data_IF_319278428536
#
_entry.id   IF_319278428536
#
_cell.length_a   1.000
_cell.length_b   1.000
_cell.length_c   1.000
_cell.angle_alpha   90.00
_cell.angle_beta   90.00
_cell.angle_gamma   90.00
#
_symmetry.space_group_name_H-M   'P 1'
#
loop_
_entity.id
_entity.type
_entity.pdbx_description
1 polymer ?
#
# COMPACT_ATOMS: atom_id res chain seq x y z
N UNK A 1 -13.52 3.17 7.87
CA UNK A 1 -12.81 2.54 7.40
C UNK A 1 -11.73 1.50 7.18
N UNK A 2 -11.32 1.59 8.20
CA UNK A 2 -10.36 0.07 8.78
C UNK A 2 -11.22 -1.35 8.44
N UNK A 3 -11.92 -1.08 9.59
CA UNK A 3 -13.04 -2.06 9.70
C UNK A 3 -13.19 -2.81 8.27
N UNK A 4 -14.09 -2.28 7.52
CA UNK A 4 -14.49 -2.28 6.12
C UNK A 4 -13.51 -3.07 5.32
N UNK A 5 -12.01 -3.03 5.29
CA UNK A 5 -10.90 -3.47 4.77
C UNK A 5 -10.82 -4.57 5.77
N UNK A 6 -11.20 -5.32 7.09
CA UNK A 6 -11.01 -6.25 7.41
C UNK A 6 -12.04 -7.32 6.90
N UNK A 7 -13.10 -6.51 6.52
CA UNK A 7 -14.24 -7.62 5.95
C UNK A 7 -14.12 -8.79 4.55
N UNK A 8 -12.43 -7.82 4.19
CA UNK A 8 -12.05 -8.76 2.54
C UNK A 8 -11.59 -9.68 3.12
N UNK A 9 -10.33 -10.14 4.06
CA UNK A 9 -9.87 -11.24 4.76
C UNK A 9 -11.16 -12.24 4.89
N UNK A 10 -11.93 -11.40 5.98
CA UNK A 10 -13.01 -12.59 6.79
C UNK A 10 -13.70 -13.33 5.49
N UNK A 11 -13.97 -12.66 4.67
CA UNK A 11 -14.83 -13.25 3.58
C UNK A 11 -14.23 -14.33 2.85
N UNK A 12 -13.05 -14.30 2.53
CA UNK A 12 -11.64 -15.23 2.22
C UNK A 12 -11.95 -16.55 2.93
N UNK A 13 -11.78 -15.71 4.75
CA UNK A 13 -11.26 -17.09 5.44
C UNK A 13 -12.45 -17.79 5.80
N UNK A 14 -13.83 -17.47 5.52
CA UNK A 14 -15.45 -17.87 5.29
C UNK A 14 -14.73 -18.86 4.10
N UNK A 15 -14.51 -18.44 3.34
CA UNK A 15 -14.68 -19.03 2.02
C UNK A 15 -13.90 -20.34 1.65
N UNK A 16 -12.99 -20.40 2.26
CA UNK A 16 -11.59 -21.52 2.69
C UNK A 16 -11.34 -22.26 3.52
N UNK A 17 -12.70 -21.82 4.56
CA UNK A 17 -13.16 -22.29 5.91
C UNK A 17 -12.06 -22.68 6.91
N UNK A 18 -10.74 -21.31 6.80
CA UNK A 18 -9.54 -21.02 7.92
C UNK A 18 -9.58 -20.81 9.15
N UNK A 19 -9.19 -21.00 9.96
CA UNK A 19 -9.25 -20.73 11.93
C UNK A 19 -9.28 -18.66 11.80
N UNK A 20 -9.12 -18.29 10.75
CA UNK A 20 -8.47 -16.82 10.89
C UNK A 20 -9.81 -16.18 10.84
N UNK A 21 -10.93 -16.94 10.62
CA UNK A 21 -12.57 -16.48 10.72
C UNK A 21 -12.26 -16.01 12.05
N UNK A 22 -12.28 -16.25 13.05
CA UNK A 22 -12.44 -15.58 14.53
C UNK A 22 -11.54 -14.34 14.54
N UNK A 23 -10.40 -14.31 14.35
CA UNK A 23 -9.62 -13.30 14.53
C UNK A 23 -9.69 -12.18 13.52
N UNK A 24 -10.10 -12.34 12.50
CA UNK A 24 -10.74 -11.33 11.50
C UNK A 24 -11.79 -10.69 12.09
N UNK A 25 -13.18 -11.79 12.39
CA UNK A 25 -14.56 -11.07 13.46
C UNK A 25 -14.32 -10.22 14.58
N UNK A 26 -13.52 -10.65 15.52
CA UNK A 26 -12.95 -9.70 16.65
C UNK A 26 -12.36 -9.07 16.45
N UNK A 27 -11.38 -8.68 15.73
CA UNK A 27 -10.62 -7.60 14.98
C UNK A 27 -11.82 -6.52 14.44
N UNK A 28 -12.42 -7.10 13.61
CA UNK A 28 -13.67 -6.19 12.66
C UNK A 28 -14.09 -5.39 14.07
N UNK A 29 -14.79 -6.50 14.98
CA UNK A 29 -15.77 -5.86 15.74
C UNK A 29 -15.62 -4.65 16.92
N UNK A 30 -13.96 -4.77 17.37
CA UNK A 30 -13.07 -3.98 18.09
C UNK A 30 -13.06 -2.69 17.43
N UNK A 31 -12.73 -2.91 15.87
CA UNK A 31 -12.35 -1.72 15.05
C UNK A 31 -13.44 -0.81 15.18
N UNK A 32 -14.56 -1.58 14.76
CA UNK A 32 -16.14 -0.93 14.56
C UNK A 32 -16.24 -0.26 15.99
N UNK A 33 -16.15 -1.12 17.09
CA UNK A 33 -16.68 -0.13 18.85
C UNK A 33 -16.01 1.11 18.52
N UNK A 34 -14.89 0.92 18.21
CA UNK A 34 -13.95 1.75 19.06
C UNK A 34 -14.14 2.90 17.98
N UNK A 35 -14.15 2.66 16.69
CA UNK A 35 -14.36 3.90 15.92
C UNK A 35 -16.66 4.17 16.10
N UNK A 36 -16.81 3.87 16.18
CA UNK A 36 -18.44 3.75 16.82
C UNK A 36 -18.57 4.95 17.56
N UNK A 37 -17.38 4.39 19.05
CA UNK A 37 -17.18 5.39 20.35
C UNK A 37 -16.91 6.69 19.74
N UNK A 38 -15.69 6.71 19.22
CA UNK A 38 -15.10 7.66 19.12
C UNK A 38 -15.76 8.82 18.23
N UNK A 39 -16.33 8.57 17.04
CA UNK A 39 -17.56 9.28 16.21
C UNK A 39 -18.71 9.65 17.17
N UNK A 40 -19.55 8.98 18.05
CA UNK A 40 -20.17 9.36 18.86
C UNK A 40 -19.78 10.62 20.04
N UNK A 41 -18.67 10.62 20.36
CA UNK A 41 -18.18 11.27 21.17
C UNK A 41 -17.57 12.64 20.52
N UNK A 42 -17.70 12.41 19.28
CA UNK A 42 -16.39 13.38 18.64
C UNK A 42 -16.96 14.55 17.77
N UNK A 43 -18.26 14.85 18.50
CA UNK A 43 -19.28 15.72 17.72
C UNK A 43 -18.70 17.31 18.51
N UNK A 44 -17.64 18.03 18.11
CA UNK A 44 -17.48 19.18 18.48
C UNK A 44 -17.59 19.95 17.35
N UNK A 45 -18.53 20.98 17.56
CA UNK A 45 -18.52 22.02 16.38
C UNK A 45 -17.17 22.90 16.85
N UNK A 46 -16.81 23.69 14.97
CA UNK A 46 -15.83 24.48 15.23
C UNK A 46 -14.42 24.33 15.13
N UNK A 47 -13.62 23.33 14.37
CA UNK A 47 -12.87 22.89 14.63
C UNK A 47 -11.65 23.72 14.66
N UNK A 48 -10.92 24.16 14.85
CA UNK A 48 -9.63 24.99 14.41
C UNK A 48 -8.60 24.52 14.77
N UNK A 49 -8.07 24.03 13.86
CA UNK A 49 -7.06 23.42 13.45
C UNK A 49 -5.53 24.41 13.49
N UNK A 50 -4.90 23.94 13.65
CA UNK A 50 -3.13 24.79 13.47
C UNK A 50 -2.44 23.68 13.13
N UNK A 51 -1.35 24.25 12.22
CA UNK A 51 -0.41 23.97 11.21
C UNK A 51 -0.26 22.10 12.16
N UNK A 52 0.49 22.90 13.58
CA UNK A 52 1.16 21.54 14.55
C UNK A 52 -0.36 20.79 14.87
N UNK A 53 -1.67 21.13 14.62
CA UNK A 53 -2.60 19.88 15.09
C UNK A 53 -2.64 18.93 13.87
N UNK A 54 -2.28 19.58 12.19
CA UNK A 54 -2.31 19.04 11.10
C UNK A 54 -1.08 17.67 11.28
N UNK A 55 -0.38 17.94 11.49
CA UNK A 55 1.01 17.46 11.66
C UNK A 55 1.01 15.95 12.81
N UNK A 56 0.58 16.91 14.13
CA UNK A 56 -0.02 15.66 15.02
C UNK A 56 -1.10 14.68 14.73
N UNK A 57 -2.03 14.77 14.14
CA UNK A 57 -3.03 14.43 13.64
C UNK A 57 -3.08 13.17 12.54
N UNK A 58 -1.95 13.90 11.55
CA UNK A 58 -1.44 12.74 10.27
C UNK A 58 -0.67 11.43 11.26
N UNK A 59 0.48 11.90 12.21
CA UNK A 59 1.30 11.30 12.41
C UNK A 59 0.60 9.71 13.67
N UNK A 60 -0.35 10.34 14.53
CA UNK A 60 -1.75 9.30 15.20
C UNK A 60 -1.99 8.89 14.33
N UNK A 61 -2.76 9.47 13.57
CA UNK A 61 -3.67 8.33 12.51
C UNK A 61 -2.78 7.23 11.98
N UNK A 62 -1.32 7.04 11.43
CA UNK A 62 -0.68 6.06 11.19
C UNK A 62 -1.03 5.06 12.05
N UNK A 63 0.07 5.57 13.48
CA UNK A 63 0.02 5.10 14.74
C UNK A 63 -1.61 4.42 14.77
N UNK A 64 -2.32 4.79 15.20
CA UNK A 64 -3.52 5.03 15.08
C UNK A 64 -4.38 3.28 14.14
N UNK A 65 -3.93 3.38 12.91
CA UNK A 65 -4.36 2.31 12.22
C UNK A 65 -3.52 1.42 12.23
N UNK A 66 -1.93 1.18 12.28
CA UNK A 66 -0.99 0.19 12.25
C UNK A 66 -1.45 -0.72 13.83
N UNK A 67 -1.96 0.22 14.82
CA UNK A 67 -2.20 -0.58 16.38
C UNK A 67 -3.28 -1.12 16.01
N UNK A 68 -4.33 -0.66 15.71
CA UNK A 68 -5.92 -1.66 15.22
C UNK A 68 -5.63 -2.92 14.23
N UNK A 69 -4.90 -2.44 13.20
CA UNK A 69 -4.29 -3.25 12.06
C UNK A 69 -4.00 -4.66 12.56
N UNK A 70 -2.74 -4.68 13.43
CA UNK A 70 -1.81 -5.74 13.89
C UNK A 70 -3.26 -6.25 14.96
N UNK A 71 -4.12 -6.39 15.13
CA UNK A 71 -4.94 -6.67 16.03
C UNK A 71 -5.30 -8.63 15.24
N UNK A 72 -5.84 -8.25 13.83
CA UNK A 72 -5.63 -10.00 13.34
C UNK A 72 -4.67 -11.12 13.20
N UNK A 73 -3.29 -10.63 13.27
CA UNK A 73 -2.51 -11.24 13.25
C UNK A 73 -2.03 -11.42 14.97
N UNK A 74 -2.42 -10.95 15.74
CA UNK A 74 -1.90 -11.18 17.05
C UNK A 74 -2.65 -12.21 17.67
N UNK A 75 -4.23 -12.36 17.16
CA UNK A 75 -5.02 -13.31 17.12
C UNK A 75 -5.41 -15.10 16.59
N UNK A 76 -4.51 -14.91 15.88
CA UNK A 76 -4.29 -15.62 14.44
C UNK A 76 -2.90 -16.67 14.78
N UNK A 77 -1.62 -15.48 14.80
CA UNK A 77 -0.68 -16.26 14.81
C UNK A 77 0.59 -16.54 15.95
N UNK A 78 -0.42 -16.18 17.26
CA UNK A 78 0.32 -16.62 18.54
C UNK A 78 1.69 -15.25 18.86
N UNK A 79 1.51 -14.45 17.84
CA UNK A 79 3.15 -13.78 18.07
C UNK A 79 2.71 -12.63 18.53
N UNK A 80 4.37 -12.32 19.23
CA UNK A 80 3.79 -11.59 20.03
C UNK A 80 3.51 -9.81 19.53
N UNK A 81 2.59 -8.87 20.68
CA UNK A 81 1.71 -7.98 19.75
C UNK A 81 3.22 -6.99 18.66
N UNK A 82 3.87 -7.31 19.13
CA UNK A 82 5.09 -6.64 18.87
C UNK A 82 5.36 -6.27 17.50
N UNK A 83 5.07 -7.65 17.16
CA UNK A 83 5.82 -8.72 16.03
C UNK A 83 4.67 -7.56 15.39
N UNK A 84 3.73 -8.72 15.32
CA UNK A 84 2.27 -8.33 14.60
C UNK A 84 2.30 -6.09 14.50
N UNK A 85 2.97 -5.52 15.53
CA UNK A 85 2.83 -3.90 14.93
C UNK A 85 3.64 -3.70 14.23
N UNK A 86 5.10 -4.45 14.36
CA UNK A 86 5.93 -4.10 13.12
C UNK A 86 5.96 -4.89 11.52
N UNK A 87 5.10 -5.85 11.83
CA UNK A 87 4.56 -6.46 10.22
C UNK A 87 3.09 -5.27 9.84
N UNK A 88 2.33 -4.53 10.51
CA UNK A 88 1.32 -3.71 10.42
C UNK A 88 2.12 -2.82 9.41
N UNK A 89 3.04 -2.22 10.69
CA UNK A 89 3.41 -0.65 10.57
C UNK A 89 4.52 -0.72 9.16
N UNK A 90 5.25 -1.86 8.95
CA UNK A 90 5.87 -2.67 7.44
C UNK A 90 5.06 -2.39 6.71
N UNK A 91 3.74 -2.95 6.63
CA UNK A 91 3.24 -3.14 5.60
C UNK A 91 2.53 -1.89 5.32
N UNK A 92 2.07 -0.87 6.12
CA UNK A 92 0.86 0.22 5.97
C UNK A 92 1.67 1.55 5.37
N UNK A 93 3.19 1.21 5.81
CA UNK A 93 4.25 2.46 5.48
C UNK A 93 5.22 1.94 4.04
N UNK A 94 4.44 0.76 3.45
CA UNK A 94 4.87 0.59 2.22
C UNK A 94 6.10 0.21 2.09
N UNK A 95 6.79 -0.05 3.37
CA UNK A 95 7.97 -0.89 3.51
C UNK A 95 8.51 -2.69 3.08
N UNK A 96 7.54 -3.25 3.16
CA UNK A 96 7.66 -4.61 2.55
C UNK A 96 8.68 -5.24 3.30
N UNK A 97 9.46 -5.15 4.52
CA UNK A 97 9.84 -5.93 6.08
C UNK A 97 8.70 -6.40 6.36
N UNK A 98 9.62 -8.06 6.66
CA UNK A 98 8.48 -8.81 7.44
C UNK A 98 8.99 -9.65 8.36
N UNK A 99 8.79 -10.03 9.54
CA UNK A 99 8.76 -10.89 10.68
C UNK A 99 8.52 -12.33 10.52
N UNK A 100 7.24 -12.57 9.70
CA UNK A 100 7.17 -13.93 9.38
C UNK A 100 7.82 -13.97 8.75
N UNK A 101 7.48 -16.34 9.39
CA UNK A 101 8.41 -17.39 8.24
C UNK A 101 7.46 -17.75 7.92
N UNK A 102 7.60 -18.88 6.76
CA UNK A 102 6.73 -19.39 6.08
C UNK A 102 5.59 -19.68 5.28
N UNK A 103 6.02 -17.90 4.97
CA UNK A 103 4.70 -17.75 3.83
C UNK A 103 4.10 -18.17 2.88
N UNK A 104 4.58 -19.18 2.34
CA UNK A 104 4.23 -20.22 1.17
C UNK A 104 3.15 -20.86 2.04
N UNK A 105 3.01 -21.29 3.18
CA UNK A 105 1.95 -22.37 3.73
C UNK A 105 1.07 -21.47 4.63
N UNK A 106 0.88 -20.22 4.64
CA UNK A 106 -0.07 -19.46 5.62
C UNK A 106 -0.95 -19.23 4.74
N UNK A 107 -2.18 -19.19 5.72
CA UNK A 107 -3.62 -19.04 5.20
C UNK A 107 -4.02 -17.92 4.53
N UNK A 108 -4.72 -18.01 3.38
CA UNK A 108 -4.85 -17.15 2.15
C UNK A 108 -5.35 -15.70 3.14
N UNK A 109 -6.31 -15.44 3.70
CA UNK A 109 -6.98 -14.54 4.16
C UNK A 109 -5.75 -13.52 4.81
N UNK A 110 -4.69 -14.32 5.38
CA UNK A 110 -3.37 -13.20 5.92
C UNK A 110 -2.44 -12.78 5.02
N UNK A 111 -2.42 -13.58 4.24
CA UNK A 111 -1.30 -13.50 2.79
C UNK A 111 -2.24 -11.63 2.14
N UNK A 112 -3.09 -11.70 1.97
CA UNK A 112 -4.45 -10.60 1.38
C UNK A 112 -4.60 -9.74 2.14
N UNK A 113 -4.73 -9.58 3.75
CA UNK A 113 -4.43 -9.10 4.44
C UNK A 113 -3.51 -7.91 4.24
N UNK A 114 -2.19 -8.92 4.47
CA UNK A 114 -0.54 -7.83 4.06
C UNK A 114 -0.72 -7.64 3.16
N UNK A 115 -1.29 -7.90 1.56
CA UNK A 115 -1.05 -6.91 0.44
C UNK A 115 -2.26 -5.93 0.53
N UNK A 116 -3.39 -6.10 1.32
CA UNK A 116 -4.06 -5.01 1.22
C UNK A 116 -3.58 -3.54 2.70
N UNK A 117 -3.23 -4.02 3.47
CA UNK A 117 -2.22 -3.18 4.15
C UNK A 117 -1.35 -2.14 2.83
N UNK A 118 -0.38 -3.13 2.38
CA UNK A 118 0.43 -2.45 1.27
C UNK A 118 -0.31 -1.51 0.20
N UNK A 119 -1.57 -1.54 -0.03
CA UNK A 119 -2.19 -1.21 -0.64
C UNK A 119 -2.85 -0.34 -0.06
N UNK A 120 -3.24 0.20 0.75
CA UNK A 120 -3.87 0.95 1.68
C UNK A 120 -2.60 2.02 2.13
N UNK A 121 -1.51 1.56 2.04
CA UNK A 121 -0.70 2.54 2.27
C UNK A 121 -0.10 3.02 1.38
N UNK A 122 0.28 2.59 0.27
CA UNK A 122 -0.11 3.40 -1.05
C UNK A 122 -0.93 4.25 -1.41
N UNK A 123 -1.76 3.88 -1.11
CA UNK A 123 -3.04 5.00 -1.55
C UNK A 123 -3.14 6.17 -0.27
N UNK A 124 -2.96 5.74 0.92
CA UNK A 124 -2.84 6.92 1.54
C UNK A 124 -1.62 8.12 1.36
N UNK A 125 -0.57 7.56 1.06
CA UNK A 125 0.48 8.40 0.95
C UNK A 125 0.58 9.08 -0.43
N UNK A 126 -0.23 8.74 -1.60
CA UNK A 126 -0.45 9.34 -2.63
C UNK A 126 -1.27 10.33 -2.37
N UNK A 127 -2.12 10.53 -1.93
CA UNK A 127 -3.34 10.94 -0.94
C UNK A 127 -2.58 12.29 -0.26
N UNK A 128 -1.93 11.70 0.32
CA UNK A 128 -1.16 12.83 1.78
C UNK A 128 0.00 13.99 0.81
N UNK A 129 0.67 13.57 -0.39
CA UNK A 129 1.55 13.91 -0.81
C UNK A 129 0.51 14.79 -1.73
N UNK A 130 -0.56 14.81 -2.52
CA UNK A 130 -1.17 15.63 -3.19
C UNK A 130 -1.68 16.65 -2.40
N UNK A 131 -2.75 15.93 -1.45
CA UNK A 131 -2.74 16.94 -0.37
C UNK A 131 -1.96 18.15 0.26
N UNK A 132 -0.59 18.04 0.24
CA UNK A 132 0.93 18.44 1.08
C UNK A 132 1.28 19.58 -0.29
N UNK A 133 1.46 19.15 -1.42
CA UNK A 133 1.70 19.74 -2.76
C UNK A 133 1.05 21.07 -3.02
N UNK A 134 -0.04 21.34 -2.67
CA UNK A 134 -0.44 22.98 -2.68
C UNK A 134 0.04 23.50 -1.35
N UNK A 135 0.42 23.49 -0.39
CA UNK A 135 0.86 24.16 0.87
C UNK A 135 2.50 24.59 0.80
N UNK A 136 2.96 23.70 0.29
CA UNK A 136 4.55 23.35 -0.20
C UNK A 136 4.97 24.58 -1.07
N UNK A 137 4.02 24.76 -1.97
CA UNK A 137 3.96 25.65 -3.61
C UNK A 137 3.53 26.92 -2.56
N UNK A 138 3.39 26.98 -1.71
CA UNK A 138 2.76 28.63 -1.12
C UNK A 138 3.93 29.24 -0.37
N UNK A 139 5.15 28.86 -0.80
CA UNK A 139 6.26 29.65 -0.01
C UNK A 139 7.34 30.38 -1.94
N UNK A 140 7.29 29.66 -2.88
CA UNK A 140 7.84 30.37 -4.31
C UNK A 140 6.97 31.43 -4.58
N UNK A 141 5.87 31.79 -4.44
CA UNK A 141 5.11 32.43 -5.22
C UNK A 141 5.04 33.78 -4.27
N UNK A 142 5.80 34.38 -3.22
CA UNK A 142 6.10 35.68 -2.74
C UNK A 142 7.31 36.51 -3.68
N UNK A 143 7.74 35.56 -4.48
CA UNK A 143 8.70 36.46 -5.51
C UNK A 143 8.08 36.89 -6.53
N UNK A 144 7.21 35.68 -6.81
CA UNK A 144 6.28 35.81 -8.39
C UNK A 144 5.07 36.91 -7.67
N UNK A 145 4.40 37.25 -6.66
CA UNK A 145 3.49 38.06 -6.24
C UNK A 145 4.04 39.48 -6.41
N UNK A 146 5.51 39.44 -6.86
CA UNK A 146 5.75 41.23 -6.97
C UNK A 146 5.26 41.57 -8.98
N UNK A 147 5.36 40.48 -9.64
CA UNK A 147 5.02 40.48 -11.30
C UNK A 147 3.49 39.97 -11.97
N UNK A 148 3.13 39.25 -11.11
CA UNK A 148 1.64 38.93 -11.64
C UNK A 148 0.13 38.36 -10.52
N UNK A 149 -0.33 39.59 -10.65
CA UNK A 149 -1.73 39.13 -10.31
C UNK A 149 -2.64 38.56 -10.91
N UNK A 150 -2.53 37.29 -11.32
CA UNK A 150 -4.00 36.29 -11.99
C UNK A 150 -3.41 34.98 -11.67
N UNK A 151 -3.71 34.36 -10.02
CA UNK A 151 -3.72 33.23 -10.11
C UNK A 151 -4.27 32.80 -9.06
N UNK A 152 -5.73 32.85 -8.74
CA UNK A 152 -7.09 32.50 -7.88
C UNK A 152 -7.48 31.45 -8.58
N UNK A 153 -7.95 30.80 -9.55
CA UNK A 153 -8.88 30.05 -10.47
C UNK A 153 -8.13 29.08 -10.71
N UNK A 154 -6.92 28.66 -11.07
CA UNK A 154 -6.40 27.02 -11.79
C UNK A 154 -5.83 26.59 -10.95
N UNK A 155 -5.93 26.15 -9.96
CA UNK A 155 -5.33 25.32 -9.15
C UNK A 155 -6.18 23.88 -8.68
N UNK A 156 -7.46 23.73 -8.91
CA UNK A 156 -7.81 22.74 -8.93
C UNK A 156 -8.40 21.98 -10.14
N UNK A 157 -8.30 22.25 -10.79
CA UNK A 157 -8.40 21.26 -12.47
C UNK A 157 -7.37 20.44 -12.77
N UNK A 158 -5.65 20.86 -11.92
CA UNK A 158 -4.87 20.06 -12.98
C UNK A 158 -4.30 18.77 -11.64
N UNK A 159 -5.27 18.23 -10.55
CA UNK A 159 -5.39 17.70 -9.64
C UNK A 159 -5.98 15.87 -10.48
N UNK A 160 -7.16 16.44 -11.21
CA UNK A 160 -7.57 15.78 -12.18
C UNK A 160 -7.21 15.19 -13.10
N UNK A 161 -6.46 15.93 -13.90
CA UNK A 161 -5.58 15.46 -15.03
C UNK A 161 -3.80 14.46 -14.51
N UNK A 162 -3.52 15.00 -13.80
CA UNK A 162 -2.38 14.10 -12.88
C UNK A 162 -2.97 12.60 -12.95
N UNK A 163 -4.21 12.30 -12.22
CA UNK A 163 -4.50 11.37 -12.07
C UNK A 163 -4.55 10.10 -13.13
N UNK A 164 -5.92 10.78 -13.93
CA UNK A 164 -5.42 10.55 -15.15
C UNK A 164 -4.44 9.76 -16.11
N UNK A 165 -3.43 10.79 -15.91
CA UNK A 165 -1.98 10.29 -16.45
C UNK A 165 -1.59 9.18 -15.61
N UNK A 166 -1.18 9.28 -14.25
CA UNK A 166 -1.08 7.64 -13.97
C UNK A 166 -1.51 6.65 -13.83
N UNK A 167 -2.41 6.97 -14.12
CA UNK A 167 -3.89 5.49 -14.65
C UNK A 167 -3.52 5.15 -15.72
N UNK A 168 -2.87 6.07 -16.76
CA UNK A 168 -2.55 5.40 -17.86
C UNK A 168 -1.43 4.77 -17.94
N UNK A 169 -0.30 5.14 -17.53
CA UNK A 169 0.69 5.20 -17.53
C UNK A 169 0.89 3.56 -16.79
N UNK A 170 0.24 3.48 -15.82
CA UNK A 170 -0.20 2.64 -14.63
C UNK A 170 -0.71 1.39 -15.41
N UNK A 171 -1.96 1.20 -16.21
CA UNK A 171 -2.01 0.36 -17.19
C UNK A 171 -1.58 0.13 -18.72
N UNK A 172 -0.61 1.05 -19.14
CA UNK A 172 0.26 0.60 -19.88
C UNK A 172 1.42 0.19 -19.62
N UNK A 173 1.79 -0.33 -18.78
CA UNK A 173 2.78 -0.94 -18.23
C UNK A 173 2.69 -2.13 -18.22
N UNK A 174 1.59 -2.50 -17.30
CA UNK A 174 0.75 -3.74 -16.87
C UNK A 174 0.31 -3.97 -18.31
N UNK A 175 0.12 -3.39 -19.54
CA UNK A 175 -0.78 -3.83 -20.52
C UNK A 175 0.61 -4.53 -21.68
N UNK A 176 1.75 -3.89 -21.50
CA UNK A 176 3.44 -3.99 -22.10
C UNK A 176 4.03 -4.84 -21.49
N UNK A 177 4.07 -4.61 -20.34
CA UNK A 177 4.88 -5.76 -19.31
C UNK A 177 4.57 -7.47 -19.68
N UNK A 178 3.37 -7.51 -19.44
CA UNK A 178 2.64 -8.81 -18.87
C UNK A 178 2.79 -9.61 -20.35
N UNK A 179 2.14 -9.55 -21.49
CA UNK A 179 2.48 -10.06 -23.14
C UNK A 179 4.32 -10.05 -23.10
N UNK A 180 5.29 -9.23 -22.95
CA UNK A 180 6.34 -9.21 -23.44
C UNK A 180 7.34 -10.16 -22.36
N UNK A 181 6.98 -10.54 -21.00
CA UNK A 181 7.12 -11.85 -20.21
C UNK A 181 6.71 -13.18 -20.58
N UNK A 182 5.68 -13.56 -21.29
CA UNK A 182 5.29 -14.63 -21.64
C UNK A 182 6.19 -15.16 -22.23
N UNK A 183 6.77 -14.84 -23.61
CA UNK A 183 7.71 -15.82 -24.61
C UNK A 183 8.79 -15.91 -23.58
N UNK A 184 9.59 -15.21 -23.11
CA UNK A 184 10.37 -15.33 -22.24
C UNK A 184 10.99 -16.06 -21.39
N UNK A 185 9.87 -16.55 -20.56
CA UNK A 185 9.56 -17.63 -19.16
C UNK A 185 9.14 -18.69 -20.44
N UNK A 186 8.59 -18.91 -21.71
CA UNK A 186 8.48 -20.36 -22.48
C UNK A 186 10.05 -21.02 -23.07
N UNK A 187 10.73 -19.81 -23.51
CA UNK A 187 12.60 -20.03 -23.81
C UNK A 187 13.61 -20.53 -22.00
N UNK A 188 12.63 -19.64 -21.12
CA UNK A 188 14.16 -20.46 -20.19
C UNK A 188 13.32 -21.89 -19.42
N UNK A 189 12.78 -22.24 -19.72
CA UNK A 189 12.07 -23.64 -19.60
C UNK A 189 11.98 -24.81 -20.70
N UNK A 190 12.80 -24.25 -21.60
CA UNK A 190 12.56 -25.01 -22.73
C UNK A 190 13.92 -25.10 -22.70
N UNK A 191 14.81 -25.63 -21.57
CA UNK A 191 16.36 -25.97 -22.38
C UNK A 191 17.17 -26.76 -23.67
N UNK A 192 17.66 -25.28 -24.02
CA UNK A 192 18.75 -25.52 -25.62
C UNK A 192 19.77 -25.70 -24.62
N UNK A 193 20.32 -27.11 -24.35
CA UNK A 193 21.89 -27.21 -24.52
C UNK A 193 22.42 -26.63 -25.58
N UNK A 194 23.67 -25.82 -25.31
CA UNK A 194 24.56 -25.36 -26.44
C UNK A 194 24.67 -26.35 -27.57
N UNK A 195 24.19 -26.45 -28.65
CA UNK A 195 24.65 -27.31 -29.27
C UNK A 195 26.21 -26.86 -29.77
N UNK A 196 27.11 -27.93 -29.34
CA UNK A 196 28.67 -28.11 -29.12
C UNK A 196 29.01 -28.06 -31.00
N UNK A 197 28.58 -27.30 -31.79
CA UNK A 197 29.16 -27.45 -32.99
C UNK A 197 29.54 -25.83 -33.74
N UNK A 198 29.84 -25.21 -33.03
CA UNK A 198 30.58 -23.74 -33.60
C UNK A 198 32.43 -23.99 -34.59
N UNK A 199 31.78 -23.80 -36.14
CA UNK A 199 32.61 -24.06 -36.56
C UNK A 199 34.34 -23.21 -35.94
N UNK A 200 34.15 -22.00 -35.26
CA UNK A 200 35.36 -21.10 -34.28
C UNK A 200 36.03 -22.33 -33.43
N UNK A 201 35.45 -22.97 -32.70
CA UNK A 201 36.52 -24.15 -31.68
C UNK A 201 37.78 -25.03 -32.72
N UNK A 202 37.23 -25.30 -33.50
CA UNK A 202 37.85 -26.02 -34.67
C UNK A 202 39.32 -25.93 -35.24
N UNK A 203 39.41 -24.28 -34.88
CA UNK A 203 40.44 -23.72 -35.35
C UNK A 203 41.29 -23.11 -34.14
N UNK A 204 41.15 -23.53 -32.75
CA UNK A 204 41.57 -23.13 -31.65
C UNK A 204 42.33 -23.95 -31.03
N UNK A 205 42.39 -25.91 -32.06
CA UNK A 205 42.99 -26.70 -31.46
C UNK A 205 44.84 -26.73 -31.91
N UNK A 206 44.63 -26.15 -33.31
CA UNK A 206 45.90 -26.53 -34.25
C UNK A 206 46.71 -24.86 -33.95
N UNK A 207 46.88 -24.12 -33.16
CA UNK A 207 47.68 -23.27 -32.48
C UNK A 207 48.43 -23.92 -30.79
#
# INVERSE_FOLDING_TARGET
MLTAFMFAPLLVAVFNGEETVGSFMLSALATGICASLCLHNGQSKTIHLNIRDMFLLTSLTWLIVSLFAAMPFTLYHGIGYTDAFFETMSGITTTGSTVLSGLDTMDHSILIWRSLLQWLGGIGFIVMAVAILPFLNVGGMRLFRTESSDWSDKAVPRTQSMAKHLFFILCFAHGCLLPCLSPCRHDLVSGDQPRHDDPIDRWLLHL
#
